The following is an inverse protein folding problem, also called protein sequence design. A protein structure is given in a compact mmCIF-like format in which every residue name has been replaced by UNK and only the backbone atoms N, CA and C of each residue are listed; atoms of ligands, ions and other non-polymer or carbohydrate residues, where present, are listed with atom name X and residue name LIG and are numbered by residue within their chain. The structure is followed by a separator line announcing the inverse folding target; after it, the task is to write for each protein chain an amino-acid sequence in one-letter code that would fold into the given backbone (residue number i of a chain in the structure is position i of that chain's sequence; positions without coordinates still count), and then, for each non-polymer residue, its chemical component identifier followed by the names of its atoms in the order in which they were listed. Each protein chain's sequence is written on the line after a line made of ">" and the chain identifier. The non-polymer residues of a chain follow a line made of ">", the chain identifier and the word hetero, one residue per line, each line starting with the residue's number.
data_IF_264057807993
#
_entry.id   IF_264057807993
#
_cell.length_a   1.000
_cell.length_b   1.000
_cell.length_c   1.000
_cell.angle_alpha   90.00
_cell.angle_beta   90.00
_cell.angle_gamma   90.00
#
_symmetry.space_group_name_H-M   'P 1'
#
loop_
_entity.id
_entity.type
_entity.pdbx_description
1 polymer ?
2 polymer ?
3 non-polymer ?
4 water ?
#
# COMPACT_ATOMS: atom_id res chain seq x y z
N UNK A 1 -9.92 14.97 -5.73
CA UNK A 1 -9.14 16.04 -6.26
C UNK A 1 -7.65 15.96 -6.01
N UNK A 2 -6.88 16.22 -7.06
CA UNK A 2 -5.45 16.21 -7.10
C UNK A 2 -4.88 15.07 -6.27
N UNK A 3 -5.27 13.83 -6.61
CA UNK A 3 -4.71 12.69 -5.82
C UNK A 3 -3.18 12.67 -5.91
N UNK A 4 -2.58 12.20 -4.82
CA UNK A 4 -1.14 11.87 -4.81
C UNK A 4 -0.85 10.78 -5.83
N UNK A 5 0.38 10.68 -6.32
CA UNK A 5 0.67 9.68 -7.37
C UNK A 5 0.36 8.27 -6.94
N UNK A 6 0.39 7.97 -5.65
CA UNK A 6 0.11 6.67 -5.11
C UNK A 6 -1.36 6.41 -4.81
N UNK A 7 -2.23 7.40 -4.92
CA UNK A 7 -3.62 7.25 -4.48
C UNK A 7 -4.54 6.92 -5.66
N UNK A 8 -5.12 5.72 -5.62
CA UNK A 8 -6.00 5.18 -6.66
C UNK A 8 -7.36 4.85 -6.00
N UNK A 9 -8.17 5.88 -5.78
CA UNK A 9 -9.35 5.82 -4.94
C UNK A 9 -10.20 4.58 -5.18
N UNK A 10 -10.63 4.39 -6.41
CA UNK A 10 -11.64 3.45 -6.82
C UNK A 10 -11.12 2.20 -7.51
N UNK A 11 -9.80 2.01 -7.48
CA UNK A 11 -9.21 0.84 -8.15
C UNK A 11 -9.43 -0.39 -7.29
N UNK A 12 -9.89 -1.48 -7.88
CA UNK A 12 -10.12 -2.72 -7.18
C UNK A 12 -8.83 -3.42 -6.78
N UNK A 13 -8.94 -4.40 -5.87
CA UNK A 13 -7.80 -5.27 -5.53
C UNK A 13 -7.22 -5.93 -6.78
N UNK A 14 -8.06 -6.54 -7.62
CA UNK A 14 -7.54 -7.23 -8.79
C UNK A 14 -6.91 -6.31 -9.81
N UNK A 15 -7.51 -5.12 -10.04
CA UNK A 15 -6.88 -4.19 -10.98
C UNK A 15 -5.58 -3.62 -10.41
N UNK A 16 -5.49 -3.45 -9.08
CA UNK A 16 -4.21 -3.04 -8.45
C UNK A 16 -3.13 -4.09 -8.73
N UNK A 17 -3.47 -5.37 -8.53
CA UNK A 17 -2.50 -6.44 -8.85
C UNK A 17 -2.09 -6.37 -10.31
N UNK A 18 -3.09 -6.22 -11.18
CA UNK A 18 -2.87 -6.22 -12.63
C UNK A 18 -1.89 -5.13 -13.03
N UNK A 19 -2.12 -3.91 -12.51
CA UNK A 19 -1.28 -2.77 -12.88
C UNK A 19 0.07 -2.83 -12.24
N UNK A 20 0.15 -3.22 -10.96
CA UNK A 20 1.45 -3.30 -10.30
C UNK A 20 2.36 -4.34 -10.95
N UNK A 21 1.78 -5.41 -11.49
CA UNK A 21 2.55 -6.48 -12.12
C UNK A 21 2.84 -6.21 -13.58
N UNK A 22 2.33 -5.13 -14.14
CA UNK A 22 2.52 -4.80 -15.55
C UNK A 22 3.83 -4.10 -15.79
N UNK A 23 4.30 -4.10 -17.04
CA UNK A 23 5.52 -3.36 -17.39
C UNK A 23 5.47 -1.92 -16.96
N UNK A 24 6.63 -1.38 -16.56
CA UNK A 24 6.78 -0.05 -16.05
C UNK A 24 6.77 0.02 -14.53
N UNK A 25 6.39 -1.06 -13.87
CA UNK A 25 6.42 -1.19 -12.43
C UNK A 25 7.45 -2.25 -12.04
N UNK A 26 7.80 -2.26 -10.76
CA UNK A 26 8.87 -3.17 -10.31
C UNK A 26 8.77 -3.41 -8.82
N UNK A 27 9.79 -4.03 -8.25
CA UNK A 27 9.85 -4.29 -6.82
C UNK A 27 9.65 -3.01 -6.02
N UNK A 28 8.76 -3.06 -5.02
CA UNK A 28 8.48 -1.91 -4.20
C UNK A 28 7.44 -0.96 -4.77
N UNK A 29 7.01 -1.16 -6.00
CA UNK A 29 5.94 -0.28 -6.54
C UNK A 29 4.66 -0.49 -5.75
N UNK A 30 3.91 0.59 -5.54
CA UNK A 30 2.78 0.51 -4.59
C UNK A 30 1.69 1.51 -4.92
N UNK A 31 0.53 1.27 -4.28
CA UNK A 31 -0.57 2.21 -4.31
C UNK A 31 -1.43 1.98 -3.06
N UNK A 32 -2.25 3.00 -2.76
CA UNK A 32 -3.29 2.94 -1.75
C UNK A 32 -4.63 3.18 -2.44
N UNK A 33 -5.61 2.36 -2.08
CA UNK A 33 -6.94 2.36 -2.67
C UNK A 33 -7.98 2.24 -1.58
N UNK A 34 -9.24 2.59 -1.84
CA UNK A 34 -10.30 2.25 -0.87
C UNK A 34 -10.32 0.75 -0.68
N UNK A 35 -10.56 0.31 0.55
CA UNK A 35 -10.66 -1.12 0.84
C UNK A 35 -11.97 -1.69 0.25
N UNK A 36 -11.85 -2.89 -0.32
CA UNK A 36 -13.03 -3.66 -0.72
C UNK A 36 -13.55 -4.53 0.41
N UNK A 37 -12.82 -4.62 1.52
CA UNK A 37 -13.21 -5.47 2.63
C UNK A 37 -13.79 -4.71 3.81
N UNK A 38 -13.34 -3.49 4.05
CA UNK A 38 -13.68 -2.71 5.23
C UNK A 38 -14.10 -1.30 4.83
N UNK A 39 -15.42 -1.13 4.68
CA UNK A 39 -15.96 0.12 4.14
C UNK A 39 -15.49 1.30 4.99
N UNK A 40 -14.99 2.33 4.34
CA UNK A 40 -14.51 3.53 5.01
C UNK A 40 -13.02 3.56 5.30
N UNK A 41 -12.33 2.45 5.06
CA UNK A 41 -10.91 2.31 5.25
C UNK A 41 -10.19 2.10 3.91
N UNK A 42 -8.87 2.05 3.98
CA UNK A 42 -8.00 1.92 2.84
C UNK A 42 -7.14 0.65 2.89
N UNK A 43 -6.70 0.22 1.71
CA UNK A 43 -5.77 -0.91 1.56
C UNK A 43 -4.50 -0.43 0.85
N UNK A 44 -3.38 -0.99 1.31
CA UNK A 44 -2.07 -0.79 0.68
C UNK A 44 -1.74 -2.03 -0.18
N UNK A 45 -1.36 -1.79 -1.42
CA UNK A 45 -0.95 -2.86 -2.34
C UNK A 45 0.50 -2.59 -2.78
N UNK A 46 1.36 -3.60 -2.62
CA UNK A 46 2.79 -3.45 -2.90
C UNK A 46 3.33 -4.66 -3.64
N UNK A 47 4.16 -4.40 -4.66
CA UNK A 47 4.82 -5.46 -5.40
C UNK A 47 6.10 -5.89 -4.70
N UNK A 48 6.28 -7.20 -4.59
CA UNK A 48 7.46 -7.79 -3.92
C UNK A 48 8.05 -8.86 -4.81
N UNK A 49 9.28 -9.28 -4.48
CA UNK A 49 9.95 -10.31 -5.28
C UNK A 49 10.36 -11.44 -4.30
N UNK A 50 9.76 -12.58 -4.49
CA UNK A 50 9.93 -13.78 -3.66
C UNK A 50 10.87 -14.77 -4.35
N UNK A 51 11.69 -15.46 -3.58
CA UNK A 51 12.60 -16.47 -4.11
C UNK A 51 11.81 -17.57 -4.84
N UNK A 52 10.62 -17.84 -4.34
CA UNK A 52 9.83 -18.99 -4.80
C UNK A 52 8.85 -18.62 -5.90
N UNK A 53 8.02 -17.62 -5.62
CA UNK A 53 6.94 -17.24 -6.49
C UNK A 53 7.32 -16.25 -7.56
N UNK A 54 8.51 -15.66 -7.47
CA UNK A 54 8.85 -14.57 -8.39
C UNK A 54 8.17 -13.29 -7.99
N UNK A 55 7.68 -12.54 -8.98
CA UNK A 55 7.01 -11.25 -8.63
C UNK A 55 5.59 -11.54 -8.10
N UNK A 56 5.23 -10.89 -7.02
CA UNK A 56 3.88 -11.02 -6.44
C UNK A 56 3.41 -9.67 -5.93
N UNK A 57 2.14 -9.50 -5.68
CA UNK A 57 1.57 -8.33 -5.02
C UNK A 57 0.97 -8.76 -3.67
N UNK A 58 1.34 -8.06 -2.63
CA UNK A 58 0.87 -8.24 -1.28
C UNK A 58 0.00 -7.05 -0.88
N UNK A 59 -1.02 -7.34 -0.07
CA UNK A 59 -1.96 -6.29 0.36
C UNK A 59 -1.95 -6.22 1.90
N UNK A 60 -2.01 -5.00 2.42
CA UNK A 60 -2.10 -4.75 3.85
C UNK A 60 -3.34 -3.90 4.15
N UNK A 61 -4.03 -4.24 5.23
CA UNK A 61 -5.11 -3.38 5.70
C UNK A 61 -4.54 -2.14 6.39
N UNK A 62 -5.00 -0.96 6.02
CA UNK A 62 -4.73 0.24 6.80
C UNK A 62 -5.94 0.48 7.70
N UNK A 63 -5.70 0.41 9.01
CA UNK A 63 -6.77 0.59 10.02
C UNK A 63 -6.94 2.09 10.31
N UNK A 64 -8.16 2.52 10.52
CA UNK A 64 -8.49 3.88 10.94
C UNK A 64 -8.55 3.94 12.47
N UNK A 65 -8.03 5.01 13.04
CA UNK A 65 -8.23 5.36 14.45
C UNK A 65 -9.51 6.22 14.55
N UNK A 66 -10.26 5.98 15.62
CA UNK A 66 -11.43 6.83 15.85
C UNK A 66 -10.91 8.28 15.94
N UNK A 67 -11.58 9.19 15.26
CA UNK A 67 -11.28 10.60 15.29
C UNK A 67 -9.97 10.97 14.63
N UNK A 68 -9.44 10.08 13.77
CA UNK A 68 -8.38 10.42 12.86
C UNK A 68 -7.08 9.70 13.16
N UNK A 69 -6.48 9.18 12.09
CA UNK A 69 -5.20 8.53 12.12
C UNK A 69 -5.27 7.13 11.51
N UNK A 70 -4.08 6.56 11.28
CA UNK A 70 -3.98 5.34 10.49
C UNK A 70 -2.87 4.45 11.06
N UNK A 71 -2.99 3.14 10.90
CA UNK A 71 -1.92 2.22 11.22
C UNK A 71 -2.04 0.93 10.43
N UNK A 72 -0.91 0.24 10.27
CA UNK A 72 -0.89 -1.12 9.79
C UNK A 72 -0.63 -2.12 10.91
N UNK A 73 0.29 -1.76 11.79
CA UNK A 73 0.48 -2.41 13.07
C UNK A 73 0.20 -1.45 14.23
N UNK A 74 -0.47 -1.91 15.29
CA UNK A 74 -0.73 -1.04 16.44
C UNK A 74 0.53 -0.51 17.08
N UNK A 75 1.67 -1.10 16.80
CA UNK A 75 2.93 -0.65 17.35
C UNK A 75 3.28 0.77 16.96
N UNK A 76 2.75 1.25 15.82
CA UNK A 76 3.06 2.59 15.40
C UNK A 76 1.90 3.17 14.59
N UNK A 77 1.38 4.29 15.03
CA UNK A 77 0.27 4.96 14.33
C UNK A 77 0.76 6.30 13.77
N UNK A 78 -0.06 6.85 12.84
CA UNK A 78 0.27 8.06 12.12
C UNK A 78 -0.95 8.98 12.08
N UNK A 79 -0.70 10.30 12.04
CA UNK A 79 -1.87 11.21 11.94
C UNK A 79 -2.44 11.32 10.55
N UNK A 80 -1.75 10.82 9.54
CA UNK A 80 -2.20 10.91 8.15
C UNK A 80 -1.51 9.89 7.28
N UNK A 81 -2.07 9.71 6.07
CA UNK A 81 -1.46 8.81 5.10
C UNK A 81 -0.14 9.34 4.59
N UNK A 82 0.06 10.67 4.53
CA UNK A 82 1.39 11.17 4.12
C UNK A 82 2.48 10.65 5.05
N UNK A 83 2.21 10.74 6.37
CA UNK A 83 3.19 10.27 7.34
C UNK A 83 3.40 8.76 7.25
N UNK A 84 2.32 8.02 7.05
CA UNK A 84 2.41 6.55 6.91
C UNK A 84 3.29 6.19 5.71
N UNK A 85 3.02 6.82 4.56
CA UNK A 85 3.80 6.53 3.34
C UNK A 85 5.24 6.91 3.54
N UNK A 86 5.51 8.08 4.11
CA UNK A 86 6.91 8.48 4.35
C UNK A 86 7.62 7.47 5.24
N UNK A 87 6.93 7.02 6.32
CA UNK A 87 7.56 6.07 7.25
C UNK A 87 7.99 4.79 6.57
N UNK A 88 7.08 4.20 5.77
CA UNK A 88 7.34 2.91 5.13
C UNK A 88 8.12 3.03 3.82
N UNK A 89 8.36 4.26 3.36
CA UNK A 89 9.36 4.52 2.31
C UNK A 89 10.75 4.55 2.94
N UNK A 90 10.89 5.12 4.13
CA UNK A 90 12.16 5.21 4.83
C UNK A 90 12.61 3.87 5.41
N UNK A 91 11.70 3.06 5.91
CA UNK A 91 12.04 1.77 6.54
C UNK A 91 10.88 0.78 6.27
N UNK A 92 11.24 -0.47 6.00
CA UNK A 92 10.19 -1.48 5.85
C UNK A 92 9.44 -1.66 7.16
N UNK A 93 10.18 -1.68 8.28
CA UNK A 93 9.55 -1.70 9.61
C UNK A 93 8.46 -2.73 9.71
N UNK A 94 8.72 -3.94 9.24
CA UNK A 94 7.79 -5.04 9.29
C UNK A 94 7.11 -5.39 7.98
N UNK A 95 7.01 -4.43 7.05
CA UNK A 95 6.45 -4.76 5.74
C UNK A 95 7.39 -5.72 4.98
N UNK A 96 6.85 -6.33 3.94
CA UNK A 96 7.63 -7.22 3.08
C UNK A 96 8.78 -6.53 2.36
N UNK A 97 8.62 -5.25 2.08
CA UNK A 97 9.58 -4.44 1.31
C UNK A 97 9.40 -2.98 1.68
N UNK A 98 10.35 -2.11 1.33
CA UNK A 98 10.11 -0.68 1.46
C UNK A 98 9.19 -0.21 0.33
N UNK A 99 8.36 0.78 0.61
CA UNK A 99 7.59 1.44 -0.47
C UNK A 99 8.58 2.24 -1.32
N UNK A 100 8.58 2.01 -2.62
CA UNK A 100 9.50 2.68 -3.53
C UNK A 100 8.75 3.67 -4.38
N UNK A 101 8.29 3.30 -5.56
CA UNK A 101 7.61 4.28 -6.43
C UNK A 101 6.13 3.94 -6.52
N UNK A 102 5.30 4.99 -6.61
CA UNK A 102 3.89 4.77 -6.92
C UNK A 102 3.73 4.03 -8.23
N UNK A 103 2.64 3.25 -8.32
CA UNK A 103 2.25 2.57 -9.55
C UNK A 103 2.28 3.56 -10.74
N UNK A 104 2.98 3.15 -11.80
CA UNK A 104 3.04 3.89 -13.04
C UNK A 104 1.98 3.37 -14.03
N UNK A 105 1.32 4.32 -14.69
CA UNK A 105 0.19 3.99 -15.55
C UNK A 105 0.32 4.55 -16.96
N UNK B 3 -1.71 -9.58 4.09
CA UNK B 3 -0.52 -9.75 4.89
C UNK B 3 -0.66 -8.90 6.18
N UNK B 4 0.09 -9.33 7.18
CA UNK B 4 0.24 -8.65 8.45
C UNK B 4 1.74 -8.32 8.64
N UNK B 5 2.00 -7.22 9.32
CA UNK B 5 3.35 -7.04 9.89
C UNK B 5 3.57 -8.08 11.00
#
# INVERSE_FOLDING_TARGET
>A
LEPEPWFFKNLSRKDAERQLLAPGNTHGSFLIRESESTAGSFSLSVRDFDQNQGEVVKHYKIRNLDNGGFYISPRITFPGLHELVRHYTNASDGLCTRLSRPCQT
>B
XXEEI
#
